data_IF_251478357003
#
_entry.id   IF_251478357003
#
_cell.length_a   1.000
_cell.length_b   1.000
_cell.length_c   1.000
_cell.angle_alpha   90.00
_cell.angle_beta   90.00
_cell.angle_gamma   90.00
#
_symmetry.space_group_name_H-M   'P 1'
#
loop_
_entity.id
_entity.type
_entity.pdbx_description
1 polymer ?
#
# COMPACT_ATOMS: atom_id res chain seq x y z
N UNK A 1 15.59 7.26 -0.77
CA UNK A 1 17.18 6.38 -0.37
C UNK A 1 16.72 5.19 0.42
N UNK A 2 15.17 4.86 1.04
CA UNK A 2 15.57 3.66 1.34
C UNK A 2 14.72 2.56 0.44
N UNK A 3 13.73 2.86 -0.34
CA UNK A 3 13.57 2.06 -1.34
C UNK A 3 14.25 1.55 -2.32
N UNK A 4 15.53 2.49 -2.10
CA UNK A 4 16.90 1.99 -2.95
C UNK A 4 18.12 0.80 -2.89
N UNK A 5 17.89 1.45 -1.28
CA UNK A 5 19.06 0.41 -0.57
C UNK A 5 18.34 -0.75 0.33
N UNK A 6 17.00 -0.84 0.54
CA UNK A 6 16.53 -2.25 0.43
C UNK A 6 16.40 -3.42 -0.62
N UNK A 7 16.01 -2.99 -1.73
CA UNK A 7 15.90 -3.53 -2.55
C UNK A 7 17.40 -4.25 -2.98
N UNK A 8 18.39 -3.14 -3.12
CA UNK A 8 19.49 -3.62 -3.63
C UNK A 8 20.15 -4.43 -2.74
N UNK A 9 19.99 -4.16 -1.44
CA UNK A 9 20.36 -5.53 -0.40
C UNK A 9 20.20 -6.81 -0.23
N UNK A 10 18.35 -6.89 -0.98
CA UNK A 10 17.71 -7.99 -1.15
C UNK A 10 18.23 -8.40 -2.03
N UNK A 11 18.53 -7.81 -3.15
CA UNK A 11 19.52 -8.46 -4.54
C UNK A 11 20.29 -8.79 -4.19
N UNK A 12 21.23 -8.45 -3.41
CA UNK A 12 22.71 -8.90 -3.36
C UNK A 12 22.31 -10.06 -2.47
N UNK A 13 21.60 -10.41 -1.61
CA UNK A 13 21.49 -11.74 -0.88
C UNK A 13 20.93 -12.64 -2.03
N UNK A 14 20.16 -12.50 -2.35
CA UNK A 14 19.49 -12.94 -3.46
C UNK A 14 20.53 -13.82 -4.81
N UNK A 15 21.42 -13.14 -5.43
CA UNK A 15 21.92 -13.46 -6.11
C UNK A 15 23.14 -14.13 -5.67
N UNK A 16 23.74 -13.81 -4.20
CA UNK A 16 24.75 -14.62 -3.75
C UNK A 16 24.63 -16.11 -3.13
N UNK A 17 23.29 -15.95 -3.20
CA UNK A 17 22.72 -17.79 -2.94
C UNK A 17 21.77 -18.01 -3.77
N UNK A 18 21.88 -17.76 -4.94
CA UNK A 18 21.11 -18.25 -6.11
C UNK A 18 19.89 -18.52 -5.56
N UNK A 19 18.98 -17.33 -5.34
CA UNK A 19 17.21 -17.17 -4.84
C UNK A 19 16.75 -16.37 -5.58
N UNK A 20 15.60 -16.81 -5.47
CA UNK A 20 14.43 -16.07 -6.24
C UNK A 20 14.38 -14.67 -5.26
N UNK A 21 13.39 -13.38 -5.98
CA UNK A 21 12.69 -13.23 -5.09
C UNK A 21 11.34 -12.94 -5.52
N UNK A 22 10.64 -12.38 -4.31
CA UNK A 22 9.47 -12.19 -4.39
C UNK A 22 9.19 -10.72 -3.83
N UNK A 23 8.46 -10.17 -5.01
CA UNK A 23 7.85 -8.55 -4.98
C UNK A 23 6.25 -8.51 -3.79
N UNK A 24 6.65 -8.28 -2.31
CA UNK A 24 5.44 -8.00 -1.84
C UNK A 24 4.55 -6.22 -1.64
N UNK A 25 3.75 -5.96 -1.77
CA UNK A 25 3.32 -4.65 -2.22
C UNK A 25 3.26 -4.32 -0.44
N UNK A 26 3.58 -2.71 -0.16
CA UNK A 26 4.30 -2.53 0.92
C UNK A 26 2.29 -1.92 1.73
N UNK A 27 1.55 -1.47 0.77
CA UNK A 27 0.20 -1.19 1.08
C UNK A 27 -0.55 -2.78 0.99
N UNK A 28 -0.27 -4.02 1.05
CA UNK A 28 -0.96 -5.16 1.01
C UNK A 28 -0.39 -5.76 2.38
N UNK A 29 1.19 -5.50 2.62
CA UNK A 29 1.73 -5.88 3.73
C UNK A 29 1.32 -5.12 5.21
N UNK A 30 0.92 -4.19 5.10
CA UNK A 30 0.18 -3.42 5.74
C UNK A 30 -1.14 -3.58 6.48
N UNK A 31 -1.66 -3.96 5.24
CA UNK A 31 -3.69 -4.74 5.40
C UNK A 31 -3.25 -5.99 6.52
N UNK A 32 -2.11 -6.52 6.08
CA UNK A 32 -2.07 -7.61 6.63
C UNK A 32 -2.11 -8.06 8.20
N UNK A 33 -1.50 -6.80 7.99
CA UNK A 33 -1.37 -6.75 10.18
C UNK A 33 -2.70 -7.07 10.85
N UNK A 34 -4.21 -6.69 9.73
CA UNK A 34 -5.71 -6.64 10.41
C UNK A 34 -6.11 -8.35 9.72
N UNK A 35 -5.27 -9.28 9.16
CA UNK A 35 -5.58 -10.80 9.25
C UNK A 35 -6.86 -11.09 10.09
N UNK A 36 -7.64 -11.31 9.23
CA UNK A 36 -8.89 -11.97 9.38
C UNK A 36 -9.92 -10.77 9.80
N UNK A 37 -9.59 -9.68 9.47
CA UNK A 37 -10.69 -8.67 9.80
C UNK A 37 -11.47 -8.97 8.47
N UNK A 38 -12.95 -8.84 8.89
CA UNK A 38 -14.39 -9.40 7.52
C UNK A 38 -14.84 -7.93 7.26
N UNK A 39 -14.61 -6.65 8.15
CA UNK A 39 -14.66 -5.57 7.49
C UNK A 39 -13.35 -4.80 6.45
N UNK A 40 -14.32 -3.82 5.42
CA UNK A 40 -13.18 -3.09 4.80
C UNK A 40 -11.74 -2.97 5.53
N UNK A 41 -10.57 -2.67 4.97
CA UNK A 41 -9.61 -2.42 5.59
C UNK A 41 -8.62 -1.35 4.72
N UNK A 42 -8.24 -0.68 5.13
CA UNK A 42 -7.80 0.72 4.26
C UNK A 42 -6.30 0.80 5.08
N UNK A 43 -5.63 0.42 4.69
CA UNK A 43 -4.12 1.44 5.24
C UNK A 43 -3.89 2.52 4.38
N UNK A 44 -3.49 3.46 5.42
CA UNK A 44 -3.29 4.70 5.06
C UNK A 44 -1.42 4.86 4.95
N UNK A 45 -0.60 5.17 4.19
CA UNK A 45 0.58 5.82 4.55
C UNK A 45 0.83 7.35 3.95
N UNK A 46 1.63 8.42 4.67
CA UNK A 46 1.71 9.80 3.78
C UNK A 46 2.20 9.49 2.93
N UNK A 47 1.53 9.88 1.87
CA UNK A 47 2.04 10.24 0.07
C UNK A 47 2.29 11.92 -0.03
N UNK A 48 2.48 12.60 1.67
CA UNK A 48 2.62 13.85 1.58
C UNK A 48 1.25 14.92 0.60
N UNK A 49 1.10 16.09 0.73
CA UNK A 49 0.27 17.28 -0.05
C UNK A 49 -1.40 16.54 -0.37
N UNK A 50 -1.72 16.09 0.87
CA UNK A 50 -3.06 15.52 1.19
C UNK A 50 -3.12 13.83 0.09
N UNK A 51 -2.36 13.84 0.27
CA UNK A 51 -2.09 12.01 -1.11
C UNK A 51 -1.40 11.00 0.06
N UNK A 52 -2.13 9.43 0.14
CA UNK A 52 -2.04 8.44 0.03
C UNK A 52 -1.88 7.34 -0.47
N UNK A 53 -0.48 6.83 -0.19
CA UNK A 53 -0.27 5.04 -0.61
C UNK A 53 -1.24 4.12 0.11
N UNK A 54 -2.22 4.17 -0.11
CA UNK A 54 -3.51 3.51 0.04
C UNK A 54 -4.15 1.78 -0.75
N UNK A 55 -5.12 1.14 -0.50
CA UNK A 55 -5.97 0.54 -1.02
C UNK A 55 -7.06 -0.19 -0.11
N UNK A 56 -7.78 -0.83 -0.93
CA UNK A 56 -9.06 -1.41 -0.01
C UNK A 56 -9.01 -2.77 0.00
N UNK A 57 -9.11 -3.48 0.76
CA UNK A 57 -9.14 -5.14 1.19
C UNK A 57 -10.49 -5.44 2.46
N UNK A 58 -10.78 -6.65 2.06
CA UNK A 58 -11.34 -7.65 3.13
C UNK A 58 -10.61 -8.74 3.29
N UNK A 59 -11.52 -9.51 4.25
CA UNK A 59 -10.58 -10.89 4.70
C UNK A 59 -11.85 -11.99 4.62
N UNK A 60 -11.61 -12.71 4.13
CA UNK A 60 -13.11 -14.05 4.18
C UNK A 60 -12.00 -15.47 3.87
N UNK A 61 -12.74 -16.37 4.49
CA UNK A 61 -12.16 -17.38 4.49
C UNK A 61 -10.31 -17.50 4.90
N UNK A 62 -10.13 -16.87 5.92
CA UNK A 62 -8.69 -16.80 6.14
C UNK A 62 -8.08 -16.35 4.78
N UNK A 63 -8.62 -15.85 3.85
CA UNK A 63 -7.68 -15.35 2.50
C UNK A 63 -8.10 -13.44 2.79
N UNK A 64 -6.91 -12.62 2.01
CA UNK A 64 -7.15 -11.34 1.70
C UNK A 64 -7.91 -11.29 0.35
N UNK A 65 -8.76 -10.62 0.23
CA UNK A 65 -9.58 -10.02 -0.50
C UNK A 65 -9.04 -8.42 -1.11
N UNK A 66 -8.35 -8.41 -2.65
CA UNK A 66 -8.59 -6.96 -2.97
C UNK A 66 -9.58 -6.28 -3.75
N UNK A 67 -9.77 -5.50 -3.09
CA UNK A 67 -11.27 -4.97 -2.96
C UNK A 67 -10.68 -3.48 -4.00
N UNK A 68 -9.58 -2.63 -3.79
CA UNK A 68 -8.86 -1.34 -4.41
C UNK A 68 -7.40 -2.06 -4.18
N UNK A 69 -6.84 -2.37 -5.86
CA UNK A 69 -5.17 -2.34 -5.49
C UNK A 69 -4.49 -1.44 -4.52
N UNK A 70 -2.96 -1.71 -4.80
CA UNK A 70 -2.74 -0.16 -4.04
C UNK A 70 -2.19 0.86 -5.01
N UNK A 71 -2.50 1.43 -4.20
CA UNK A 71 -2.38 2.98 -5.65
C UNK A 71 -2.03 4.28 -4.35
N UNK A 72 -1.76 5.19 -5.33
CA UNK A 72 -1.36 6.68 -4.35
C UNK A 72 -2.51 7.76 -4.86
N UNK A 73 -3.26 8.02 -4.09
CA UNK A 73 -4.42 9.37 -4.73
C UNK A 73 -4.88 9.91 -3.07
N UNK A 74 -5.67 11.47 -3.59
CA UNK A 74 -6.53 12.26 -2.64
C UNK A 74 -6.80 11.47 -1.68
N UNK A 75 -6.65 12.05 -0.05
CA UNK A 75 -7.59 11.57 1.06
C UNK A 75 -8.87 11.55 0.62
N UNK A 76 -9.49 12.92 -0.34
CA UNK A 76 -10.55 13.08 -0.73
C UNK A 76 -11.09 11.90 -1.60
N UNK A 77 -9.99 11.29 -2.25
CA UNK A 77 -10.95 10.37 -3.38
C UNK A 77 -10.94 9.11 -2.70
N UNK A 78 -10.55 8.65 -2.11
CA UNK A 78 -10.69 7.69 -0.97
C UNK A 78 -11.52 7.71 0.13
N UNK A 79 -11.85 8.69 0.17
CA UNK A 79 -13.23 8.67 1.31
C UNK A 79 -14.05 8.92 0.67
N UNK A 80 -14.61 9.35 -0.85
CA UNK A 80 -15.71 9.30 -1.45
C UNK A 80 -15.64 7.91 -1.61
N UNK A 81 -14.86 6.94 -2.61
CA UNK A 81 -14.53 5.49 -2.89
C UNK A 81 -15.35 4.83 -1.37
N UNK A 82 -14.90 5.02 -0.36
CA UNK A 82 -15.50 4.66 0.82
C UNK A 82 -17.12 4.43 1.26
N UNK A 83 -17.45 5.67 1.22
CA UNK A 83 -18.49 6.04 1.09
C UNK A 83 -19.74 5.60 0.43
N UNK A 84 -19.37 5.63 -1.07
CA UNK A 84 -19.96 4.63 -2.07
C UNK A 84 -19.90 3.22 -1.85
N UNK A 85 -19.33 2.64 -1.04
CA UNK A 85 -19.04 1.12 -0.71
C UNK A 85 -19.88 1.09 0.80
N UNK A 86 -20.45 2.00 1.06
CA UNK A 86 -21.58 1.83 2.54
C UNK A 86 -20.94 0.85 3.39
N UNK A 87 -19.66 0.19 3.35
CA UNK A 87 -18.85 -0.35 4.31
C UNK A 87 -18.19 -0.24 5.71
N UNK A 88 -18.62 -0.51 6.12
CA UNK A 88 -17.91 -0.04 7.74
C UNK A 88 -16.08 -0.52 7.19
N UNK A 89 -15.17 0.30 7.57
CA UNK A 89 -13.90 0.49 7.73
C UNK A 89 -13.02 0.92 8.58
N UNK A 90 -11.92 -0.10 8.68
CA UNK A 90 -10.61 -0.35 9.59
C UNK A 90 -9.75 0.26 8.79
N UNK A 91 -8.83 1.67 9.20
CA UNK A 91 -7.74 2.35 8.70
C UNK A 91 -6.81 2.30 10.15
N UNK A 92 -5.58 1.77 9.36
CA UNK A 92 -4.18 1.65 10.06
C UNK A 92 -3.06 2.19 9.29
N UNK A 93 -1.93 2.34 9.70
CA UNK A 93 -0.50 3.05 8.95
C UNK A 93 -0.42 4.12 9.63
N UNK A 94 0.57 5.00 9.50
CA UNK A 94 1.09 6.32 9.92
C UNK A 94 0.61 7.30 9.11
N UNK A 95 -0.42 7.21 7.99
CA UNK A 95 -0.86 8.25 7.76
C UNK A 95 -2.29 8.73 8.22
N UNK A 96 -2.55 7.68 9.37
CA UNK A 96 -4.08 7.64 10.10
C UNK A 96 -3.92 8.94 11.29
N UNK A 97 -2.65 8.92 11.67
CA UNK A 97 -2.79 10.51 12.25
C UNK A 97 -2.46 11.79 11.48
N UNK A 98 -2.33 11.82 10.51
CA UNK A 98 -2.20 12.82 9.49
C UNK A 98 -3.68 13.32 8.94
N UNK A 99 -4.82 12.41 8.56
CA UNK A 99 -5.61 12.22 8.08
C UNK A 99 -6.74 12.17 8.81
N UNK A 100 -6.60 11.94 10.20
CA UNK A 100 -7.79 11.36 11.07
C UNK A 100 -8.43 12.66 11.15
N UNK A 101 -8.32 14.00 11.60
CA UNK A 101 -9.36 14.53 11.34
C UNK A 101 -10.51 14.71 10.33
N UNK A 102 -9.17 15.30 8.89
CA UNK A 102 -10.55 15.05 7.58
C UNK A 102 -11.72 13.45 7.52
N UNK A 103 -10.72 12.33 8.32
CA UNK A 103 -11.75 11.23 8.38
C UNK A 103 -12.99 11.50 9.06
N UNK A 104 -12.74 12.10 10.36
CA UNK A 104 -14.12 12.08 10.82
C UNK A 104 -14.92 13.23 10.44
N UNK A 105 -14.54 14.08 9.53
CA UNK A 105 -15.68 15.50 9.29
C UNK A 105 -16.20 14.89 7.50
N UNK A 106 -15.71 13.98 6.88
CA UNK A 106 -16.05 13.59 5.66
C UNK A 106 -16.25 11.74 5.62
N UNK A 107 -16.20 11.11 6.52
CA UNK A 107 -16.85 9.35 6.41
C UNK A 107 -18.34 9.44 6.79
N UNK A 108 -19.09 8.69 5.87
CA UNK A 108 -20.13 9.04 5.98
C UNK A 108 -20.79 7.32 6.18
N UNK A 109 -19.36 6.37 6.49
CA UNK A 109 -19.94 5.20 6.83
C UNK A 109 -19.41 4.51 8.34
N UNK A 110 -19.72 3.64 8.89
CA UNK A 110 -18.95 3.54 10.43
C UNK A 110 -17.61 3.57 10.05
N UNK A 111 -16.88 3.59 10.85
CA UNK A 111 -15.17 3.52 10.77
C UNK A 111 -14.56 3.01 11.89
N UNK A 112 -13.22 2.82 12.51
CA UNK A 112 -12.21 2.54 13.35
C UNK A 112 -10.83 2.61 12.67
N UNK A 113 -10.11 3.68 13.88
CA UNK A 113 -8.82 2.75 13.96
C UNK A 113 -8.14 1.90 14.61
N UNK A 114 -7.56 1.37 13.58
CA UNK A 114 -6.74 0.79 14.53
C UNK A 114 -5.64 0.97 15.76
N UNK A 115 -5.46 -0.24 16.83
CA UNK A 115 -4.67 0.24 17.72
C UNK A 115 -3.24 1.05 17.34
N UNK A 116 -2.34 1.55 17.69
CA UNK A 116 -1.04 2.21 16.87
C UNK A 116 0.24 1.34 16.81
N UNK A 117 -0.02 0.16 17.63
CA UNK A 117 0.79 -1.78 17.13
C UNK A 117 0.00 -2.00 15.38
N UNK A 118 -0.76 -1.96 15.19
CA UNK A 118 -0.89 -2.34 13.85
C UNK A 118 -0.63 -1.22 12.52
N UNK A 119 0.19 0.04 13.27
CA UNK A 119 0.16 1.34 12.33
C UNK A 119 1.66 1.28 11.41
N UNK A 120 2.31 -0.43 11.47
CA UNK A 120 3.52 -0.24 11.09
C UNK A 120 3.47 -1.52 10.03
N UNK A 121 4.53 -1.25 9.12
CA UNK A 121 4.80 -2.76 8.90
C UNK A 121 5.39 -3.78 9.27
N UNK A 122 5.04 -5.01 9.01
CA UNK A 122 5.61 -5.88 10.03
C UNK A 122 6.48 -6.98 9.18
N UNK A 123 7.85 -7.09 9.48
CA UNK A 123 8.41 -8.09 8.64
C UNK A 123 7.54 -9.58 8.28
N UNK A 124 6.80 -9.97 9.03
CA UNK A 124 6.38 -11.05 9.07
C UNK A 124 4.74 -11.30 8.40
N UNK A 125 4.20 -9.93 8.11
CA UNK A 125 3.50 -9.96 7.33
C UNK A 125 3.74 -10.24 5.89
N UNK A 126 5.19 -9.43 5.47
CA UNK A 126 5.83 -9.80 4.05
C UNK A 126 6.43 -10.89 3.77
N UNK A 127 6.85 -11.40 5.12
CA UNK A 127 7.07 -13.26 5.09
C UNK A 127 6.01 -13.75 4.41
N UNK A 128 4.92 -13.69 5.31
CA UNK A 128 3.60 -14.59 5.23
C UNK A 128 3.22 -14.15 3.51
N UNK A 129 3.22 -13.26 3.03
CA UNK A 129 2.65 -12.88 1.84
C UNK A 129 3.89 -13.15 0.52
N UNK A 130 4.33 -12.81 1.04
CA UNK A 130 6.20 -13.36 0.16
C UNK A 130 5.84 -15.04 0.28
N UNK A 131 5.61 -15.82 0.67
CA UNK A 131 5.37 -17.14 0.76
C UNK A 131 4.16 -17.49 -0.01
N UNK A 132 2.94 -16.73 0.21
CA UNK A 132 1.96 -16.87 -0.36
C UNK A 132 2.09 -17.09 -2.10
N UNK A 133 2.70 -15.87 -2.24
CA UNK A 133 3.20 -15.29 -3.46
C UNK A 133 4.26 -15.75 -4.42
N UNK A 134 5.06 -17.03 -3.60
CA UNK A 134 5.92 -17.86 -4.07
C UNK A 134 5.59 -19.24 -4.49
N UNK A 135 4.11 -19.65 -3.79
CA UNK A 135 3.43 -20.52 -4.15
C UNK A 135 2.52 -20.70 -5.04
N UNK A 136 1.72 -19.23 -5.42
CA UNK A 136 1.72 -18.63 -6.65
C UNK A 136 2.58 -18.67 -7.88
N UNK A 137 3.43 -18.88 -7.99
CA UNK A 137 4.56 -18.48 -9.19
C UNK A 137 5.15 -17.49 -9.45
N UNK A 138 4.68 -16.61 -8.50
CA UNK A 138 5.07 -15.08 -8.53
C UNK A 138 6.59 -14.60 -8.30
N UNK A 139 7.54 -15.60 -8.23
CA UNK A 139 8.75 -15.39 -7.95
C UNK A 139 9.44 -14.62 -9.13
N UNK A 140 10.33 -13.86 -9.16
CA UNK A 140 11.31 -13.28 -10.55
C UNK A 140 12.72 -13.35 -10.34
N UNK A 141 13.20 -13.41 -11.03
CA UNK A 141 15.17 -13.28 -10.91
C UNK A 141 15.24 -11.88 -10.13
N UNK A 142 16.12 -12.49 -9.49
CA UNK A 142 16.93 -11.19 -8.50
C UNK A 142 17.32 -10.25 -9.59
N UNK A 143 17.94 -10.31 -9.82
CA UNK A 143 18.30 -9.09 -11.22
C UNK A 143 17.74 -8.23 -11.94
N UNK A 144 16.05 -9.27 -12.55
CA UNK A 144 15.09 -8.27 -12.94
C UNK A 144 14.42 -7.40 -12.28
N UNK A 145 14.23 -7.88 -10.90
CA UNK A 145 13.56 -7.13 -9.94
C UNK A 145 13.78 -5.86 -9.56
N UNK A 146 12.57 -4.99 -10.06
CA UNK A 146 12.56 -3.17 -9.56
C UNK A 146 11.40 -3.11 -8.64
N UNK A 147 11.85 -1.82 -8.02
CA UNK A 147 10.67 -1.27 -7.26
C UNK A 147 9.49 -0.65 -8.32
N UNK A 148 8.29 -1.00 -7.07
CA UNK A 148 7.39 -0.22 -7.76
C UNK A 148 7.59 0.88 -7.29
N UNK A 149 6.82 1.91 -8.42
CA UNK A 149 7.00 3.53 -7.94
C UNK A 149 5.35 3.78 -8.42
N UNK A 150 4.60 3.95 -7.12
CA UNK A 150 3.05 4.35 -7.11
C UNK A 150 2.86 5.62 -7.97
N UNK A 151 3.55 6.41 -7.43
CA UNK A 151 4.12 7.67 -8.23
C UNK A 151 5.09 8.00 -8.87
N UNK A 152 4.83 9.02 -9.79
CA UNK A 152 6.08 9.67 -10.24
C UNK A 152 6.86 10.46 -9.52
N UNK A 153 8.07 10.48 -9.55
CA UNK A 153 8.95 11.65 -9.08
C UNK A 153 8.81 12.75 -9.54
N UNK A 154 9.05 13.86 -8.85
CA UNK A 154 8.43 14.82 -8.59
C UNK A 154 9.10 15.67 -9.85
N UNK A 155 10.28 15.01 -10.65
CA UNK A 155 10.56 15.84 -11.89
C UNK A 155 10.33 15.40 -12.94
N UNK A 156 9.46 13.92 -12.69
CA UNK A 156 8.79 13.33 -14.57
C UNK A 156 7.78 14.06 -13.81
N UNK A 157 6.37 14.86 -12.63
CA UNK A 157 5.36 15.06 -13.21
C UNK A 157 5.90 16.63 -13.41
N UNK A 158 6.45 17.50 -13.30
CA UNK A 158 7.23 18.55 -13.93
C UNK A 158 6.80 18.89 -15.25
N UNK A 159 8.06 17.72 -16.07
CA UNK A 159 8.42 17.50 -17.13
C UNK A 159 6.68 17.26 -17.80
N UNK A 160 5.66 16.34 -16.98
CA UNK A 160 3.98 16.07 -17.73
C UNK A 160 3.98 17.38 -17.53
N UNK A 161 3.75 17.97 -16.83
CA UNK A 161 2.89 19.38 -16.82
C UNK A 161 3.43 20.33 -17.65
N UNK A 162 4.42 20.90 -17.99
CA UNK A 162 5.52 21.68 -19.10
C UNK A 162 4.82 20.67 -20.20
N UNK A 163 4.76 19.83 -20.57
CA UNK A 163 4.62 18.87 -22.33
C UNK A 163 2.88 19.08 -21.88
N UNK A 164 2.41 19.37 -21.07
CA UNK A 164 0.75 19.65 -21.21
C UNK A 164 0.73 21.37 -21.77
N UNK A 165 1.42 22.12 -20.85
CA UNK A 165 1.34 23.32 -21.35
C UNK A 165 1.78 23.79 -22.72
N UNK A 166 2.96 23.59 -23.35
CA UNK A 166 3.04 23.23 -24.41
C UNK A 166 2.15 23.21 -25.60
N UNK A 167 1.27 22.28 -25.55
CA UNK A 167 0.02 21.50 -26.65
C UNK A 167 -1.23 21.82 -25.96
N UNK A 168 -1.38 23.61 -25.86
CA UNK A 168 -2.24 24.77 -26.11
C UNK A 168 -1.66 25.78 -26.64
#
# INVERSE_FOLDING_TARGET
>A
TGLRIGPATAKGLALALDKPIVSVPTVDALAYNLWGCEDQVCPLMDARRQQAYTGLYTFSDGQMQTLLPQCAVGIDEITAKINESGKKTVFLGDGVPVFADYLKENLQVPYLFAPAHCNKQRAACVAVLGGILYRQGKAEDAAAHKPDYLRLSQAERERQEKARDFRI
#
